data_IF_236860703059
#
_entry.id   IF_236860703059
#
_cell.length_a   1.000
_cell.length_b   1.000
_cell.length_c   1.000
_cell.angle_alpha   90.00
_cell.angle_beta   90.00
_cell.angle_gamma   90.00
#
_symmetry.space_group_name_H-M   'P 1'
#
loop_
_entity.id
_entity.type
_entity.pdbx_description
1 polymer ?
#
# COMPACT_ATOMS: atom_id res chain seq x y z
N UNK A 1 3.83 -19.78 12.67
CA UNK A 1 4.90 -19.54 12.28
C UNK A 1 5.80 -20.23 13.26
N UNK A 2 6.95 -21.31 12.27
CA UNK A 2 7.42 -21.93 12.88
C UNK A 2 8.53 -21.21 14.15
N UNK A 3 8.68 -21.47 15.27
CA UNK A 3 9.29 -20.90 16.53
C UNK A 3 10.89 -21.51 16.29
N UNK A 4 11.26 -22.40 15.35
CA UNK A 4 12.42 -23.00 15.07
C UNK A 4 13.14 -22.25 14.06
N UNK A 5 12.34 -21.70 13.03
CA UNK A 5 12.68 -20.85 11.93
C UNK A 5 13.19 -19.23 12.44
N UNK A 6 12.35 -18.85 13.36
CA UNK A 6 12.16 -17.96 14.06
C UNK A 6 13.14 -17.08 14.54
N UNK A 7 13.96 -18.72 15.68
CA UNK A 7 14.88 -18.59 16.19
C UNK A 7 16.64 -18.36 15.34
N UNK A 8 16.46 -19.55 14.23
CA UNK A 8 17.69 -19.52 13.03
C UNK A 8 17.30 -17.99 12.47
N UNK A 9 16.04 -17.36 12.29
CA UNK A 9 16.31 -16.14 11.60
C UNK A 9 17.28 -14.86 12.78
N UNK A 10 16.91 -14.97 13.67
CA UNK A 10 17.24 -14.27 15.25
C UNK A 10 18.76 -14.48 15.26
N UNK A 11 19.22 -16.13 15.51
CA UNK A 11 20.63 -16.52 15.33
C UNK A 11 21.41 -15.59 14.41
N UNK A 12 20.79 -16.04 12.83
CA UNK A 12 21.81 -15.58 11.63
C UNK A 12 21.57 -14.10 11.78
N UNK A 13 20.70 -13.20 11.99
CA UNK A 13 20.77 -11.49 12.13
C UNK A 13 21.67 -11.38 13.02
N UNK A 14 21.84 -11.75 14.32
CA UNK A 14 22.60 -11.79 15.57
C UNK A 14 24.04 -11.93 15.19
N UNK A 15 24.89 -12.61 13.95
CA UNK A 15 26.01 -13.58 13.50
C UNK A 15 26.57 -12.01 13.00
N UNK A 16 25.47 -11.30 11.92
CA UNK A 16 25.81 -10.28 11.43
C UNK A 16 26.08 -8.81 11.94
N UNK A 17 25.92 -8.50 13.53
CA UNK A 17 25.93 -7.66 13.90
C UNK A 17 27.63 -7.51 15.08
N UNK A 18 28.08 -8.42 14.41
CA UNK A 18 29.65 -8.44 15.18
C UNK A 18 30.75 -7.73 14.59
N UNK A 19 30.58 -7.37 13.33
CA UNK A 19 31.74 -6.48 12.70
C UNK A 19 31.72 -5.19 12.89
N UNK A 20 32.89 -5.22 13.56
CA UNK A 20 33.25 -3.93 14.26
C UNK A 20 33.77 -3.12 13.00
N UNK A 21 33.18 -2.76 11.57
CA UNK A 21 33.85 -1.82 11.16
C UNK A 21 32.49 -1.01 10.21
N UNK A 22 31.43 -1.31 10.45
CA UNK A 22 30.10 -1.32 10.04
C UNK A 22 29.50 0.34 10.31
N UNK A 23 29.31 1.25 9.19
CA UNK A 23 28.99 2.68 9.19
C UNK A 23 27.92 2.59 9.17
N UNK A 24 27.02 3.17 10.17
CA UNK A 24 25.59 3.12 10.57
C UNK A 24 25.47 4.80 9.54
N UNK A 25 23.79 4.86 9.13
CA UNK A 25 23.40 6.31 8.98
C UNK A 25 21.93 6.66 9.54
N UNK A 26 21.44 7.30 9.93
CA UNK A 26 20.31 7.45 10.11
C UNK A 26 19.94 8.78 9.70
N UNK A 27 18.17 8.73 8.84
CA UNK A 27 17.72 9.91 7.94
C UNK A 27 16.25 9.80 8.58
N UNK A 28 16.10 11.22 7.57
CA UNK A 28 14.70 11.79 7.54
C UNK A 28 14.49 11.69 5.74
N UNK A 29 13.42 11.30 5.13
CA UNK A 29 13.06 11.90 3.50
C UNK A 29 11.82 12.57 3.54
N UNK A 30 11.42 13.47 2.35
CA UNK A 30 9.99 14.00 2.51
C UNK A 30 9.77 14.43 0.94
N UNK A 31 8.98 14.10 -0.17
CA UNK A 31 8.48 13.92 -0.97
C UNK A 31 7.03 13.69 -1.48
N UNK A 32 6.94 13.56 -2.64
CA UNK A 32 5.56 13.36 -2.93
C UNK A 32 5.10 11.91 -3.38
N UNK A 33 4.13 11.54 -3.42
CA UNK A 33 3.79 9.55 -3.81
C UNK A 33 2.50 10.44 -5.17
N UNK A 34 2.59 9.13 -5.95
CA UNK A 34 2.08 9.32 -7.00
C UNK A 34 1.25 7.73 -7.08
N UNK A 35 0.15 7.36 -7.28
CA UNK A 35 -0.50 6.23 -7.80
C UNK A 35 -0.74 6.24 -9.11
N UNK A 36 -0.56 5.07 -9.77
CA UNK A 36 -0.95 4.31 -11.03
C UNK A 36 -2.05 2.80 -10.76
N UNK A 37 -2.98 3.46 -11.00
CA UNK A 37 -3.88 2.62 -11.25
C UNK A 37 -4.80 2.65 -12.33
N UNK A 38 -5.86 2.31 -11.96
CA UNK A 38 -7.64 2.27 -12.43
C UNK A 38 -8.16 2.97 -12.40
N UNK A 39 -8.09 4.26 -11.37
CA UNK A 39 -8.16 5.40 -11.10
C UNK A 39 -7.31 6.45 -11.32
N UNK A 40 -7.57 7.32 -12.26
CA UNK A 40 -6.92 8.71 -12.08
C UNK A 40 -5.72 8.37 -13.63
N UNK A 41 -4.42 9.18 -13.47
CA UNK A 41 -3.38 9.10 -14.23
C UNK A 41 -2.18 7.88 -13.92
N UNK A 42 -2.17 7.44 -15.74
CA UNK A 42 -1.65 6.42 -16.14
C UNK A 42 -0.04 6.61 -16.05
N UNK A 43 0.47 7.96 -15.53
CA UNK A 43 1.85 8.13 -15.88
C UNK A 43 2.72 7.51 -14.49
N UNK A 44 3.42 7.43 -14.82
CA UNK A 44 4.67 6.76 -14.12
C UNK A 44 5.58 7.72 -13.12
N UNK A 45 5.85 8.90 -13.61
CA UNK A 45 6.75 9.83 -13.06
C UNK A 45 5.83 10.71 -12.84
N UNK A 46 6.03 11.36 -11.45
CA UNK A 46 5.42 13.20 -11.09
C UNK A 46 4.15 13.02 -11.32
N UNK A 47 3.02 12.70 -11.40
CA UNK A 47 1.88 14.18 -11.17
C UNK A 47 2.67 15.61 -10.44
N UNK A 48 2.51 16.73 -11.60
CA UNK A 48 2.68 17.54 -11.43
C UNK A 48 1.61 17.69 -10.70
N UNK A 49 1.63 18.68 -9.24
CA UNK A 49 0.29 19.07 -8.53
C UNK A 49 -0.38 19.18 -9.15
N UNK A 50 -1.25 18.65 -8.55
CA UNK A 50 -2.63 19.09 -9.06
C UNK A 50 -3.09 20.68 -8.73
N UNK A 51 -3.67 21.14 -10.54
CA UNK A 51 -3.55 22.80 -9.88
C UNK A 51 -3.87 22.86 -8.94
N UNK A 52 -2.96 24.10 -8.61
CA UNK A 52 -3.03 24.64 -6.64
C UNK A 52 -4.18 25.26 -6.85
N UNK A 53 -5.36 26.03 -7.54
CA UNK A 53 -6.75 25.94 -6.72
C UNK A 53 -7.69 24.99 -6.55
N UNK A 54 -6.97 23.95 -6.49
CA UNK A 54 -8.23 22.53 -5.72
C UNK A 54 -7.25 21.66 -4.60
N UNK A 55 -5.92 22.60 -4.37
CA UNK A 55 -5.01 21.82 -3.23
C UNK A 55 -5.46 22.00 -1.59
N UNK A 56 -6.89 22.76 -1.58
CA UNK A 56 -7.69 22.77 -0.83
C UNK A 56 -8.47 21.48 -0.31
N UNK A 57 -9.61 20.96 -1.48
CA UNK A 57 -10.11 19.98 -1.05
C UNK A 57 -9.95 18.75 -0.98
N UNK A 58 -8.41 18.34 -1.66
CA UNK A 58 -8.11 16.99 -2.31
C UNK A 58 -6.66 16.73 -1.24
N UNK A 59 -6.25 18.04 -0.40
CA UNK A 59 -4.79 17.82 0.29
C UNK A 59 -3.71 17.58 -0.75
N UNK A 60 -2.78 17.37 -0.31
CA UNK A 60 -1.29 17.46 -1.37
C UNK A 60 -0.58 15.99 -1.13
N UNK A 61 -0.45 15.52 -2.40
CA UNK A 61 0.24 14.03 -2.78
C UNK A 61 1.83 14.37 -1.49
N UNK A 62 1.76 13.39 -0.60
CA UNK A 62 2.80 13.97 0.04
C UNK A 62 3.39 12.01 0.46
N UNK A 63 4.83 12.15 0.69
CA UNK A 63 5.84 11.36 1.43
C UNK A 63 6.60 11.62 2.42
N UNK A 64 6.51 11.25 2.78
CA UNK A 64 7.53 11.24 4.70
C UNK A 64 7.89 9.93 5.36
N UNK A 65 10.05 10.16 5.44
CA UNK A 65 9.72 8.42 6.07
C UNK A 65 10.97 8.95 6.63
N UNK A 66 11.34 7.67 8.03
CA UNK A 66 12.54 7.79 8.66
C UNK A 66 13.86 6.52 7.61
N UNK A 67 14.67 6.41 7.93
CA UNK A 67 15.25 5.40 7.56
C UNK A 67 16.52 5.49 8.45
N UNK A 68 17.11 3.74 8.28
CA UNK A 68 18.15 3.24 8.82
C UNK A 68 19.64 2.74 7.99
N UNK A 69 20.18 3.19 7.57
CA UNK A 69 21.40 2.78 6.70
C UNK A 69 22.76 1.77 7.06
N UNK A 70 22.79 0.59 7.28
CA UNK A 70 23.56 -0.03 7.35
C UNK A 70 24.47 -0.45 6.06
N UNK A 71 25.87 0.42 6.03
CA UNK A 71 27.06 0.35 5.33
C UNK A 71 27.84 -0.70 5.63
N UNK A 72 27.81 -1.78 4.96
CA UNK A 72 29.03 -3.20 4.61
C UNK A 72 30.30 -2.25 4.13
N UNK A 73 30.45 -1.52 2.98
CA UNK A 73 31.67 -1.12 2.26
C UNK A 73 31.20 -0.06 1.84
N UNK A 74 31.92 0.69 1.40
CA UNK A 74 32.07 2.16 1.01
C UNK A 74 31.20 2.25 -0.32
N UNK A 75 30.57 1.26 -1.21
CA UNK A 75 29.55 0.89 -2.23
C UNK A 75 28.44 0.34 -2.09
N UNK A 76 28.06 -0.74 -0.91
CA UNK A 76 26.72 -1.68 -0.27
C UNK A 76 26.46 -0.91 0.56
N UNK A 77 25.26 -1.13 1.03
CA UNK A 77 24.29 -0.41 1.96
C UNK A 77 22.83 -1.59 2.02
N UNK A 78 22.88 -1.78 3.40
CA UNK A 78 21.08 -2.35 3.53
C UNK A 78 20.65 -1.42 4.60
N UNK A 79 19.39 -0.98 4.13
CA UNK A 79 18.45 -0.02 4.42
C UNK A 79 17.18 -0.58 4.79
N UNK A 80 16.49 0.14 6.12
CA UNK A 80 15.14 -0.39 6.47
C UNK A 80 14.36 0.83 6.39
N UNK A 81 13.76 1.08 6.08
CA UNK A 81 12.66 2.09 5.57
C UNK A 81 11.41 2.36 6.39
N UNK A 82 10.97 2.91 7.04
CA UNK A 82 9.30 3.54 7.57
C UNK A 82 9.14 4.65 6.88
N UNK A 83 7.70 4.67 6.37
CA UNK A 83 7.28 5.71 5.43
C UNK A 83 5.83 5.81 5.65
N UNK A 84 5.04 7.40 5.38
CA UNK A 84 3.73 7.28 5.46
C UNK A 84 3.86 8.29 3.94
N UNK A 85 2.69 7.54 2.89
CA UNK A 85 2.01 8.06 1.80
C UNK A 85 0.95 8.63 1.61
N UNK A 86 0.71 9.58 1.66
CA UNK A 86 -0.94 10.15 0.99
C UNK A 86 -1.15 10.09 -0.04
N UNK A 87 -1.24 9.22 -1.01
CA UNK A 87 -1.64 9.02 -2.35
C UNK A 87 -3.20 9.32 -2.88
N UNK A 88 -3.36 9.90 -4.19
CA UNK A 88 -4.39 10.47 -4.79
C UNK A 88 -4.77 9.65 -6.12
N UNK A 89 -6.25 9.57 -6.24
CA UNK A 89 -6.31 9.53 -7.51
C UNK A 89 -7.61 10.12 -7.51
N UNK A 90 -7.28 10.51 -9.20
CA UNK A 90 -8.19 11.46 -9.90
C UNK A 90 -8.95 11.21 -11.30
N UNK A 91 -9.71 11.09 -11.79
CA UNK A 91 -10.28 10.62 -12.71
C UNK A 91 -10.08 11.84 -13.70
N UNK A 92 -10.76 13.31 -13.39
CA UNK A 92 -10.95 14.40 -14.36
C UNK A 92 -9.07 14.51 -14.99
N UNK A 93 -8.15 14.11 -14.04
CA UNK A 93 -6.96 14.61 -14.70
C UNK A 93 -6.81 12.94 -15.91
N UNK A 94 -7.38 12.17 -15.72
CA UNK A 94 -6.78 11.15 -16.55
C UNK A 94 -6.65 11.45 -18.10
N UNK A 95 -6.22 10.89 -19.04
CA UNK A 95 -5.86 11.26 -20.33
C UNK A 95 -7.30 10.33 -21.47
N UNK A 96 -7.54 9.04 -20.33
CA UNK A 96 -8.92 8.61 -21.17
C UNK A 96 -10.31 9.13 -21.05
N UNK A 97 -11.04 9.08 -22.13
CA UNK A 97 -12.00 10.01 -22.16
C UNK A 97 -13.29 9.36 -21.02
N UNK A 98 -12.72 7.88 -21.19
CA UNK A 98 -14.08 7.07 -20.49
C UNK A 98 -13.39 7.00 -18.78
N UNK A 99 -11.99 7.37 -18.45
CA UNK A 99 -12.40 7.75 -16.69
C UNK A 99 -12.71 8.87 -16.70
N UNK A 100 -12.48 10.01 -17.51
CA UNK A 100 -13.01 11.45 -17.32
C UNK A 100 -14.59 11.19 -16.98
N UNK A 101 -15.32 10.44 -17.90
CA UNK A 101 -16.55 10.38 -17.71
C UNK A 101 -17.29 9.75 -16.53
N UNK A 102 -16.35 8.83 -15.52
CA UNK A 102 -16.95 8.01 -14.85
C UNK A 102 -16.47 8.87 -13.63
N UNK A 103 -15.58 9.74 -14.06
CA UNK A 103 -15.51 11.22 -12.59
C UNK A 103 -15.34 10.58 -11.08
N UNK A 104 -13.90 9.53 -10.96
CA UNK A 104 -14.01 8.77 -9.80
C UNK A 104 -12.90 9.07 -9.55
N UNK A 105 -13.22 9.46 -8.08
CA UNK A 105 -11.98 10.03 -7.21
C UNK A 105 -11.84 9.71 -5.70
N UNK A 106 -10.84 10.26 -5.01
CA UNK A 106 -10.38 9.63 -3.71
C UNK A 106 -8.87 10.34 -3.15
N UNK A 107 -8.67 9.89 -1.99
CA UNK A 107 -7.25 9.38 -1.20
C UNK A 107 -6.89 8.37 -0.51
N UNK A 108 -6.35 8.12 -0.20
CA UNK A 108 -5.19 6.36 1.04
C UNK A 108 -4.47 7.33 1.26
N UNK A 109 -4.03 6.98 2.81
CA UNK A 109 -3.12 6.82 3.84
C UNK A 109 -2.44 5.53 3.36
N UNK A 110 -0.97 5.25 2.90
CA UNK A 110 -0.56 4.42 2.68
C UNK A 110 0.63 4.25 3.74
N UNK A 111 0.94 3.55 4.93
CA UNK A 111 2.10 3.26 5.61
C UNK A 111 2.74 2.13 4.86
N UNK A 112 4.45 2.57 5.53
CA UNK A 112 5.01 1.46 4.18
C UNK A 112 6.34 1.18 5.59
N UNK A 113 6.44 0.24 5.13
CA UNK A 113 7.84 -0.94 5.85
C UNK A 113 8.68 -1.98 5.13
N UNK A 114 10.12 -1.22 4.89
CA UNK A 114 10.99 -2.13 3.61
C UNK A 114 12.34 -2.08 4.02
N UNK A 115 12.98 -3.40 3.79
CA UNK A 115 14.20 -3.73 3.76
C UNK A 115 14.93 -3.63 2.35
N UNK A 116 15.77 -2.82 1.75
CA UNK A 116 16.42 -2.41 0.76
C UNK A 116 18.03 -2.39 0.73
N UNK A 117 18.54 -3.36 -0.26
CA UNK A 117 19.78 -3.01 -0.69
C UNK A 117 19.86 -1.70 -1.48
N UNK A 118 21.31 -0.91 -1.73
CA UNK A 118 21.32 0.10 -2.29
C UNK A 118 22.94 -0.22 -2.61
N UNK A 119 23.30 -0.08 -4.32
CA UNK A 119 24.42 -0.09 -4.25
C UNK A 119 24.62 1.52 -4.87
N UNK A 120 25.90 2.22 -4.27
CA UNK A 120 26.54 3.29 -4.51
C UNK A 120 27.46 2.97 -5.77
N UNK A 121 28.15 3.65 -6.98
CA UNK A 121 28.74 3.58 -7.82
C UNK A 121 30.03 4.20 -7.28
N UNK A 122 30.25 4.96 -7.15
CA UNK A 122 31.54 5.59 -5.80
C UNK A 122 31.37 5.43 -4.69
N UNK A 123 32.53 5.17 -4.07
CA UNK A 123 32.49 4.95 -2.64
C UNK A 123 32.51 6.13 -1.41
N UNK A 124 31.24 6.35 -1.39
CA UNK A 124 30.55 7.86 -0.51
C UNK A 124 30.32 7.62 0.87
N UNK A 125 30.30 6.27 0.98
CA UNK A 125 30.51 6.11 2.44
C UNK A 125 31.84 5.82 2.85
N UNK A 126 33.19 5.98 2.33
CA UNK A 126 34.31 6.67 2.75
C UNK A 126 34.41 7.42 3.30
N UNK A 127 35.73 7.63 4.30
CA UNK A 127 36.22 8.87 4.79
C UNK A 127 36.40 9.89 4.22
N UNK A 128 35.87 10.69 3.54
CA UNK A 128 36.53 12.12 3.06
C UNK A 128 34.66 13.25 3.43
N UNK A 129 34.99 14.14 3.01
CA UNK A 129 34.43 15.32 3.24
C UNK A 129 33.36 15.61 2.35
N UNK A 130 33.59 15.26 1.20
CA UNK A 130 32.91 15.71 -0.16
C UNK A 130 32.95 14.66 -1.18
N UNK A 131 31.70 13.78 -1.43
CA UNK A 131 31.41 13.39 -2.66
C UNK A 131 30.15 13.00 -2.71
N UNK A 132 29.66 13.26 -4.21
CA UNK A 132 28.32 12.38 -4.83
C UNK A 132 28.44 11.23 -5.61
N UNK A 133 27.42 10.55 -4.84
CA UNK A 133 27.49 9.24 -6.11
C UNK A 133 26.03 8.86 -6.07
N UNK A 134 25.49 8.49 -7.33
CA UNK A 134 24.54 7.94 -7.88
C UNK A 134 24.41 6.37 -7.62
N UNK A 135 23.51 6.31 -6.78
CA UNK A 135 22.96 4.66 -6.70
C UNK A 135 22.05 3.98 -7.44
N UNK A 136 21.82 2.92 -7.19
CA UNK A 136 20.24 1.87 -7.34
C UNK A 136 20.18 1.49 -6.45
N UNK A 137 18.87 1.22 -6.27
CA UNK A 137 18.47 0.23 -4.83
C UNK A 137 17.48 -0.75 -5.57
N UNK A 138 16.83 -2.01 -4.71
CA UNK A 138 16.02 -2.73 -4.68
C UNK A 138 15.59 -3.13 -3.34
N UNK A 139 14.43 -3.43 -3.16
CA UNK A 139 14.39 -4.53 -2.25
C UNK A 139 12.74 -5.26 -2.30
N UNK A 140 12.28 -5.42 -0.44
CA UNK A 140 10.84 -5.87 -0.67
C UNK A 140 10.47 -5.67 0.51
N UNK A 141 9.16 -4.99 1.00
CA UNK A 141 8.16 -4.53 2.00
C UNK A 141 6.95 -4.42 2.03
N UNK A 142 6.19 -4.14 3.12
CA UNK A 142 5.12 -4.04 3.03
C UNK A 142 4.42 -3.20 3.29
N UNK A 143 3.32 -3.10 2.98
CA UNK A 143 2.27 -1.73 2.74
C UNK A 143 1.13 -2.09 3.54
N UNK A 144 0.79 -0.86 4.70
CA UNK A 144 -0.71 -1.08 5.04
C UNK A 144 -1.47 0.02 4.47
N UNK A 145 -2.85 -0.20 4.34
CA UNK A 145 -3.66 0.98 3.93
C UNK A 145 -5.12 0.28 3.89
N UNK A 146 -5.90 1.51 3.64
CA UNK A 146 -7.44 1.42 3.76
C UNK A 146 -7.69 0.70 2.67
N UNK A 147 -8.41 -0.43 2.41
CA UNK A 147 -9.03 -1.48 1.37
C UNK A 147 -11.02 -1.17 1.38
N UNK A 148 -11.40 -1.04 0.06
CA UNK A 148 -12.84 -1.06 0.13
C UNK A 148 -13.30 -2.73 0.35
N UNK A 149 -14.27 -2.89 0.90
CA UNK A 149 -15.16 -3.31 2.01
C UNK A 149 -16.92 -3.37 1.30
N UNK A 150 -17.09 -4.96 1.28
CA UNK A 150 -18.23 -4.62 0.93
C UNK A 150 -19.18 -5.60 1.84
N UNK A 151 -20.40 -5.27 2.73
CA UNK A 151 -21.41 -6.06 3.70
C UNK A 151 -22.20 -5.76 2.57
N UNK A 152 -22.91 -7.52 2.36
CA UNK A 152 -23.86 -7.62 1.48
C UNK A 152 -25.34 -8.13 2.44
N UNK A 153 -26.18 -7.20 2.66
CA UNK A 153 -27.17 -8.02 3.87
C UNK A 153 -28.65 -8.35 2.83
N UNK A 154 -28.75 -9.47 3.12
CA UNK A 154 -29.63 -10.03 2.82
C UNK A 154 -30.78 -10.74 4.46
N UNK A 155 -31.91 -9.74 3.41
CA UNK A 155 -33.09 -9.32 4.40
C UNK A 155 -34.23 -9.75 3.69
N UNK A 156 -35.42 -10.13 4.63
CA UNK A 156 -36.38 -10.45 4.17
C UNK A 156 -37.74 -9.46 3.80
N UNK A 157 -38.54 -9.31 2.85
CA UNK A 157 -39.57 -8.43 2.98
C UNK A 157 -40.23 -7.91 3.93
N UNK A 158 -40.70 -7.02 4.04
CA UNK A 158 -41.02 -6.32 5.39
C UNK A 158 -42.48 -5.75 5.64
N UNK A 159 -43.66 -6.09 5.86
CA UNK A 159 -44.68 -5.24 5.88
C UNK A 159 -44.40 -3.93 6.13
N UNK A 160 -45.61 -3.26 6.53
CA UNK A 160 -45.95 -1.77 6.77
C UNK A 160 -45.77 -1.43 8.45
N UNK A 161 -45.62 -2.73 9.22
CA UNK A 161 -45.37 -3.08 10.77
C UNK A 161 -44.05 -3.39 10.87
N UNK A 162 -43.15 -3.77 9.69
CA UNK A 162 -41.99 -4.17 10.06
C UNK A 162 -41.80 -5.75 10.43
N UNK A 163 -42.89 -6.23 10.02
CA UNK A 163 -42.82 -7.74 10.43
C UNK A 163 -42.26 -8.72 8.92
N UNK A 164 -41.44 -9.48 9.13
CA UNK A 164 -40.53 -10.15 8.53
C UNK A 164 -41.31 -11.14 7.76
N UNK A 165 -41.87 -11.04 6.39
CA UNK A 165 -42.22 -11.88 5.41
C UNK A 165 -42.49 -13.49 5.32
N UNK A 166 -42.30 -14.50 5.00
CA UNK A 166 -42.05 -15.93 4.82
C UNK A 166 -41.86 -15.65 3.25
N UNK A 167 -40.85 -15.80 2.51
CA UNK A 167 -40.65 -15.74 0.68
C UNK A 167 -41.47 -16.72 -0.07
N UNK A 168 -42.08 -15.98 -0.91
CA UNK A 168 -43.09 -16.80 -1.56
C UNK A 168 -42.45 -17.81 -3.00
N UNK A 169 -41.13 -17.37 -3.27
CA UNK A 169 -39.95 -17.84 -3.91
C UNK A 169 -38.55 -17.61 -3.22
N UNK A 170 -37.65 -18.20 -3.84
CA UNK A 170 -36.36 -17.34 -3.82
C UNK A 170 -35.77 -16.68 -4.15
N UNK A 171 -36.46 -15.40 -5.03
CA UNK A 171 -36.24 -14.15 -5.34
C UNK A 171 -36.45 -13.19 -4.63
N UNK A 172 -37.66 -13.97 -3.58
CA UNK A 172 -38.79 -12.88 -2.48
C UNK A 172 -37.98 -12.42 -1.50
N UNK A 173 -36.81 -11.96 -1.36
CA UNK A 173 -36.19 -10.80 -0.69
C UNK A 173 -35.39 -10.39 -1.12
N UNK A 174 -34.63 -9.47 0.01
CA UNK A 174 -34.01 -8.01 -0.62
C UNK A 174 -32.81 -8.40 -0.39
N UNK A 175 -31.83 -7.79 -1.27
CA UNK A 175 -29.74 -8.24 -0.90
C UNK A 175 -29.25 -6.44 -1.15
N UNK A 176 -29.19 -6.27 -0.15
CA UNK A 176 -28.50 -4.51 0.19
C UNK A 176 -27.49 -4.50 0.38
N UNK A 177 -26.20 -3.79 -0.74
CA UNK A 177 -24.78 -3.46 -0.43
C UNK A 177 -24.48 -2.28 0.85
N UNK A 178 -23.63 -2.57 1.57
CA UNK A 178 -23.24 -1.22 2.51
C UNK A 178 -21.68 -1.73 2.31
N UNK A 179 -21.04 -0.42 1.80
CA UNK A 179 -20.06 -0.26 1.51
C UNK A 179 -19.02 0.39 2.82
N UNK A 180 -17.81 0.09 3.27
CA UNK A 180 -17.25 0.39 4.17
C UNK A 180 -15.58 0.03 3.92
N UNK A 181 -14.84 0.86 4.16
CA UNK A 181 -13.26 1.04 4.24
C UNK A 181 -12.76 -0.20 5.13
N UNK A 182 -11.87 -0.54 5.48
CA UNK A 182 -10.90 -1.40 6.17
C UNK A 182 -9.03 -1.59 6.01
N UNK A 183 -8.41 -1.33 7.32
CA UNK A 183 -7.33 -1.71 6.97
C UNK A 183 -7.19 -2.98 6.44
N UNK A 184 -5.85 -3.15 5.49
CA UNK A 184 -5.06 -3.96 4.86
C UNK A 184 -3.37 -3.87 4.96
N UNK A 185 -2.90 -5.16 5.05
CA UNK A 185 -1.70 -5.57 4.36
C UNK A 185 -1.71 -5.99 3.52
N UNK A 186 -0.18 -5.33 2.44
CA UNK A 186 0.39 -5.83 1.45
C UNK A 186 1.62 -6.22 1.24
N UNK A 187 2.19 -7.01 0.21
CA UNK A 187 3.79 -6.86 -0.17
C UNK A 187 3.72 -6.18 -1.36
N UNK A 188 5.38 -5.40 -1.01
CA UNK A 188 5.75 -4.63 -2.19
C UNK A 188 6.81 -5.04 -2.60
N UNK A 189 7.08 -4.54 -3.62
CA UNK A 189 9.04 -4.48 -4.55
C UNK A 189 9.09 -3.19 -4.66
N UNK A 190 10.02 -2.32 -3.65
CA UNK A 190 10.45 -0.88 -4.16
C UNK A 190 11.82 -1.01 -4.85
N UNK A 191 11.62 -0.43 -5.70
CA UNK A 191 13.33 0.17 -6.28
C UNK A 191 13.63 0.95 -6.99
N UNK A 192 14.84 1.37 -7.37
CA UNK A 192 14.53 2.62 -8.19
C UNK A 192 16.13 3.32 -8.09
N UNK A 193 16.47 4.76 -8.07
CA UNK A 193 17.69 5.47 -8.30
C UNK A 193 17.67 6.66 -7.70
N UNK A 194 19.00 6.65 -7.17
CA UNK A 194 19.21 7.97 -6.24
C UNK A 194 20.32 8.45 -6.75
N UNK A 195 20.70 9.95 -6.11
CA UNK A 195 21.69 10.71 -6.15
C UNK A 195 22.32 11.22 -4.51
N UNK A 196 23.34 10.95 -3.97
CA UNK A 196 23.67 11.31 -2.56
C UNK A 196 24.57 12.02 -2.89
N UNK A 197 24.71 12.74 -1.89
CA UNK A 197 25.80 14.05 -1.45
C UNK A 197 26.39 14.10 -0.33
N UNK A 198 27.52 13.98 0.04
CA UNK A 198 28.26 14.05 1.46
C UNK A 198 28.79 15.10 1.09
N UNK A 199 28.48 16.08 1.98
CA UNK A 199 28.90 17.63 2.16
C UNK A 199 29.70 18.03 3.46
N UNK A 200 29.59 17.16 4.17
CA UNK A 200 30.96 16.65 5.91
C UNK A 200 31.01 15.19 5.72
N UNK A 201 31.75 15.08 7.08
CA UNK A 201 32.22 13.77 6.96
C UNK A 201 30.97 12.71 7.78
N UNK A 202 30.04 13.57 8.27
CA UNK A 202 28.60 12.63 8.86
C UNK A 202 27.70 12.67 8.11
N UNK A 203 27.45 14.01 7.49
CA UNK A 203 26.42 14.60 7.07
C UNK A 203 26.33 14.06 5.45
N UNK A 204 24.99 13.84 4.54
CA UNK A 204 25.07 13.39 3.25
C UNK A 204 23.54 14.18 3.25
N UNK A 205 23.39 14.89 1.98
CA UNK A 205 21.70 15.14 1.14
C UNK A 205 21.64 13.59 0.51
N UNK A 206 20.33 13.32 0.31
CA UNK A 206 20.26 12.72 -0.83
C UNK A 206 19.18 12.87 -1.74
N UNK A 207 18.76 12.45 -3.20
CA UNK A 207 17.39 12.35 -3.91
C UNK A 207 17.45 11.03 -5.07
N UNK A 208 16.25 11.10 -4.52
CA UNK A 208 15.92 9.51 -4.80
C UNK A 208 14.24 9.58 -5.59
N UNK A 209 14.40 8.63 -6.66
CA UNK A 209 13.06 8.39 -7.79
C UNK A 209 12.45 6.57 -7.17
N UNK A 210 11.61 6.82 -6.67
CA UNK A 210 11.35 5.37 -6.16
C UNK A 210 10.21 4.66 -6.48
N UNK A 211 9.76 3.33 -7.05
CA UNK A 211 8.78 3.00 -8.07
C UNK A 211 8.59 1.61 -6.69
N UNK A 212 7.30 0.77 -6.73
CA UNK A 212 7.00 0.36 -5.90
C UNK A 212 6.10 -0.70 -6.43
N UNK A 213 6.13 -1.80 -7.07
CA UNK A 213 5.38 -2.45 -7.59
C UNK A 213 4.13 -2.74 -6.67
N UNK A 214 3.25 -2.86 -6.06
CA UNK A 214 2.63 -3.60 -5.17
C UNK A 214 1.44 -4.63 -5.56
N UNK A 215 1.39 -5.68 -4.78
CA UNK A 215 0.90 -6.67 -4.88
C UNK A 215 -0.23 -6.51 -4.96
N UNK A 216 -1.19 -5.26 -4.83
CA UNK A 216 -2.66 -5.19 -4.72
C UNK A 216 -3.36 -4.55 -6.07
N UNK A 217 -4.79 -4.40 -5.73
CA UNK A 217 -5.22 -3.70 -6.64
C UNK A 217 -6.85 -2.75 -6.27
N UNK A 218 -6.25 -2.33 -4.70
CA UNK A 218 -6.80 -1.76 -3.97
C UNK A 218 -6.73 -0.46 -3.57
N UNK A 219 -5.10 0.23 -4.14
CA UNK A 219 -5.35 1.21 -3.37
C UNK A 219 -6.15 2.82 -3.86
N UNK A 220 -6.63 2.32 -4.96
CA UNK A 220 -7.04 3.42 -5.64
C UNK A 220 -8.90 3.24 -4.85
N UNK A 221 -9.13 2.25 -4.46
CA UNK A 221 -10.87 2.06 -3.95
C UNK A 221 -11.57 1.60 -5.18
N UNK A 222 -10.62 1.19 -6.48
CA UNK A 222 -11.28 1.16 -8.04
C UNK A 222 -12.16 -1.21 -7.12
N UNK A 223 -11.25 -1.56 -6.77
CA UNK A 223 -12.07 -3.22 -6.46
C UNK A 223 -12.00 -3.46 -5.17
N UNK A 224 -13.22 -4.21 -4.81
CA UNK A 224 -13.56 -4.63 -3.91
C UNK A 224 -13.24 -6.52 -3.97
N UNK A 225 -12.20 -7.32 -3.66
CA UNK A 225 -12.29 -8.85 -3.64
C UNK A 225 -12.92 -9.40 -2.76
N UNK A 226 -13.14 -10.68 -3.48
CA UNK A 226 -14.66 -11.48 -2.73
C UNK A 226 -14.23 -12.19 -1.81
N UNK A 227 -12.47 -11.81 -1.37
CA UNK A 227 -12.32 -11.93 0.05
C UNK A 227 -12.67 -10.96 0.87
N UNK A 228 -13.16 -9.55 0.90
CA UNK A 228 -13.42 -8.71 1.68
C UNK A 228 -15.40 -8.18 1.53
N UNK A 229 -15.43 -9.54 0.91
CA UNK A 229 -17.20 -9.41 1.21
C UNK A 229 -17.49 -9.89 2.04
N UNK A 230 -18.39 -9.74 2.80
CA UNK A 230 -18.61 -10.17 3.58
C UNK A 230 -20.36 -10.36 3.35
N UNK A 231 -21.04 -11.51 3.52
CA UNK A 231 -22.79 -12.00 3.98
C UNK A 231 -23.24 -12.43 4.53
N UNK A 232 -24.33 -10.89 5.61
CA UNK A 232 -24.88 -11.23 6.65
C UNK A 232 -26.08 -11.90 5.67
N UNK A 233 -27.01 -12.28 6.79
CA UNK A 233 -28.47 -12.88 6.31
C UNK A 233 -29.05 -12.93 7.84
N UNK A 234 -30.36 -12.55 7.39
CA UNK A 234 -31.54 -12.08 8.41
C UNK A 234 -32.41 -13.80 9.17
N UNK A 235 -31.87 -13.63 10.81
CA UNK A 235 -32.52 -14.47 11.53
C UNK A 235 -33.90 -14.41 11.51
N UNK A 236 -34.63 -13.86 11.22
CA UNK A 236 -36.65 -13.37 11.26
C UNK A 236 -37.46 -14.59 11.68
N UNK A 237 -36.60 -15.54 10.05
CA UNK A 237 -37.19 -16.52 9.51
C UNK A 237 -36.21 -17.67 9.56
N UNK A 238 -36.16 -18.49 10.20
CA UNK A 238 -34.97 -19.79 10.55
C UNK A 238 -35.45 -21.13 9.90
N UNK A 239 -34.44 -21.37 9.34
CA UNK A 239 -34.90 -22.93 8.44
C UNK A 239 -34.95 -23.91 9.74
N UNK A 240 -35.96 -25.17 9.23
CA UNK A 240 -36.62 -26.08 10.42
C UNK A 240 -35.50 -27.05 10.32
N UNK A 241 -34.60 -27.78 9.26
CA UNK A 241 -33.43 -28.18 9.46
C UNK A 241 -32.28 -27.69 9.86
N UNK A 242 -31.67 -26.26 9.38
CA UNK A 242 -31.00 -25.82 10.40
C UNK A 242 -30.50 -25.11 10.96
N UNK A 243 -31.77 -24.37 12.10
CA UNK A 243 -31.70 -23.58 12.71
C UNK A 243 -31.32 -22.31 12.51
N UNK A 244 -30.42 -22.48 11.74
CA UNK A 244 -30.04 -20.87 10.86
C UNK A 244 -31.07 -20.19 10.39
N UNK A 245 -30.69 -19.10 9.29
CA UNK A 245 -31.34 -18.05 8.58
C UNK A 245 -31.94 -18.94 7.37
N UNK A 246 -33.40 -18.86 6.88
CA UNK A 246 -34.12 -19.52 6.07
C UNK A 246 -33.20 -18.83 4.50
N UNK A 247 -32.58 -17.72 4.53
CA UNK A 247 -31.98 -17.55 3.22
C UNK A 247 -30.63 -18.20 3.38
N UNK A 248 -29.84 -18.94 4.10
CA UNK A 248 -28.53 -19.58 4.09
C UNK A 248 -29.29 -20.94 3.01
N UNK A 249 -30.00 -21.51 2.91
CA UNK A 249 -30.54 -22.71 2.59
C UNK A 249 -30.57 -22.52 0.68
N UNK A 250 -30.24 -23.47 0.38
CA UNK A 250 -30.05 -24.04 -1.18
C UNK A 250 -30.22 -23.21 -2.00
N UNK A 251 -31.63 -22.88 -2.31
CA UNK A 251 -32.33 -21.97 -3.38
C UNK A 251 -32.29 -20.62 -3.13
N UNK A 252 -32.10 -20.64 -1.71
CA UNK A 252 -31.94 -18.67 -1.26
C UNK A 252 -30.51 -18.41 -1.49
N UNK A 253 -29.40 -19.16 -0.88
CA UNK A 253 -27.90 -18.89 -0.81
C UNK A 253 -27.99 -18.59 -1.79
N UNK A 254 -27.96 -19.64 -3.30
CA UNK A 254 -27.43 -19.80 -4.83
C UNK A 254 -28.09 -18.44 -5.22
N UNK A 255 -28.70 -18.01 -5.20
CA UNK A 255 -29.41 -16.58 -5.56
C UNK A 255 -29.04 -15.75 -4.64
N UNK A 256 -28.61 -15.36 -3.66
CA UNK A 256 -28.18 -14.62 -2.57
C UNK A 256 -26.47 -14.40 -2.99
N UNK A 257 -25.58 -15.42 -3.49
CA UNK A 257 -24.52 -15.71 -3.91
C UNK A 257 -24.21 -15.13 -5.76
N UNK A 258 -25.24 -15.16 -6.26
CA UNK A 258 -25.35 -14.61 -7.39
C UNK A 258 -25.63 -12.87 -7.59
N UNK A 259 -26.54 -12.33 -6.59
CA UNK A 259 -26.79 -11.06 -6.40
C UNK A 259 -25.63 -10.51 -5.84
N UNK A 260 -25.18 -11.46 -5.02
CA UNK A 260 -23.45 -10.44 -4.40
C UNK A 260 -22.65 -10.64 -5.47
N UNK A 261 -22.30 -11.46 -6.61
CA UNK A 261 -21.44 -11.37 -7.35
C UNK A 261 -21.57 -10.16 -8.48
N UNK A 262 -23.07 -9.84 -8.95
CA UNK A 262 -23.46 -8.84 -9.65
C UNK A 262 -23.25 -7.66 -9.23
N UNK A 263 -23.58 -7.62 -7.88
CA UNK A 263 -23.28 -6.28 -6.97
C UNK A 263 -21.63 -6.04 -7.36
N UNK A 264 -20.80 -6.75 -6.87
CA UNK A 264 -19.50 -6.31 -6.87
C UNK A 264 -18.94 -6.34 -8.21
N UNK A 265 -19.65 -6.90 -9.29
CA UNK A 265 -19.45 -6.77 -10.31
C UNK A 265 -19.23 -5.47 -10.89
N UNK A 266 -20.55 -4.67 -10.49
CA UNK A 266 -21.33 -3.55 -11.29
C UNK A 266 -20.48 -2.23 -10.03
N UNK A 267 -19.86 -2.77 -9.39
CA UNK A 267 -19.03 -1.75 -8.06
C UNK A 267 -16.98 -1.60 -8.42
N UNK A 268 -17.25 -3.06 -8.80
CA UNK A 268 -15.65 -3.30 -9.70
C UNK A 268 -15.06 -1.90 -10.88
N UNK A 269 -14.20 -1.42 -11.48
CA UNK A 269 -14.08 -0.47 -12.08
C UNK A 269 -12.78 -0.82 -12.60
N UNK A 270 -11.92 -0.82 -13.71
CA UNK A 270 -10.53 -0.73 -14.60
C UNK A 270 -10.70 -2.48 -14.78
N UNK A 271 -9.19 -2.44 -14.81
CA UNK A 271 -8.47 -3.98 -15.45
C UNK A 271 -7.92 -4.21 -14.43
N UNK A 272 -8.99 -5.74 -14.09
CA UNK A 272 -8.20 -6.68 -13.21
C UNK A 272 -7.25 -7.78 -13.13
N UNK A 273 -6.32 -7.46 -14.54
CA UNK A 273 -5.15 -8.11 -14.94
C UNK A 273 -4.12 -7.70 -13.97
N UNK A 274 -4.16 -5.91 -13.98
CA UNK A 274 -2.84 -5.47 -13.41
C UNK A 274 -3.06 -5.18 -11.71
N UNK A 275 -1.77 -4.45 -11.58
CA UNK A 275 -1.35 -3.90 -10.26
C UNK A 275 -1.43 -2.47 -9.89
N UNK A 276 -1.67 -2.42 -9.12
CA UNK A 276 -1.29 -1.17 -8.72
C UNK A 276 0.28 -0.63 -8.35
N UNK A 277 0.51 0.55 -8.85
CA UNK A 277 1.95 1.02 -8.72
C UNK A 277 2.16 1.91 -7.52
N UNK A 278 2.70 2.40 -6.85
CA UNK A 278 3.13 3.54 -5.97
C UNK A 278 4.25 3.77 -6.22
N UNK A 279 4.70 5.11 -7.05
CA UNK A 279 5.85 6.13 -7.01
C UNK A 279 6.20 6.82 -6.24
N UNK A 280 7.41 7.39 -5.61
CA UNK A 280 8.10 8.59 -4.70
C UNK A 280 8.59 8.98 -5.67
N UNK A 281 8.91 10.59 -5.42
CA UNK A 281 10.46 11.64 -5.54
C UNK A 281 10.57 12.08 -4.13
N UNK A 282 11.22 11.99 -3.60
CA UNK A 282 12.02 12.48 -2.07
C UNK A 282 13.09 12.90 -2.23
N UNK A 283 13.43 14.22 -1.42
CA UNK A 283 14.86 14.11 -0.97
C UNK A 283 15.23 14.33 0.38
N UNK A 284 15.83 13.82 1.12
CA UNK A 284 16.12 13.48 2.58
C UNK A 284 17.50 13.38 2.70
N UNK A 285 18.22 13.91 4.36
CA UNK A 285 19.19 14.23 4.99
C UNK A 285 19.77 13.01 5.59
N UNK A 286 20.94 12.35 6.00
CA UNK A 286 21.31 11.19 6.94
C UNK A 286 22.86 12.28 7.65
N UNK A 287 22.30 11.49 8.34
CA UNK A 287 23.83 11.23 9.56
C UNK A 287 24.13 9.91 9.45
N UNK A 288 25.60 10.02 9.51
CA UNK A 288 26.85 8.97 9.81
C UNK A 288 27.38 8.89 10.78
N UNK A 289 26.87 7.32 11.79
CA UNK A 289 27.52 7.63 13.14
C UNK A 289 28.11 5.96 13.24
N UNK A 290 28.85 5.56 14.40
CA UNK A 290 29.40 4.47 14.81
C UNK A 290 30.79 4.27 13.99
N UNK A 291 31.29 4.92 13.96
CA UNK A 291 33.14 4.98 13.26
C UNK A 291 33.58 4.11 14.22
N UNK A 292 35.14 3.36 14.10
CA UNK A 292 35.79 3.14 15.49
C UNK A 292 36.77 4.63 14.93
N UNK A 293 37.36 4.76 15.94
CA UNK A 293 38.52 5.37 15.95
C UNK A 293 39.36 5.16 15.19
N UNK A 294 39.66 5.68 13.71
CA UNK A 294 41.41 5.37 13.16
C UNK A 294 42.61 5.74 14.54
N UNK A 295 42.85 4.87 14.87
CA UNK A 295 44.49 5.20 15.23
C UNK A 295 45.08 5.60 14.52
N UNK A 296 45.72 6.79 14.19
CA UNK A 296 46.48 6.88 13.17
C UNK A 296 48.18 6.27 13.69
N UNK A 297 48.31 5.32 12.83
CA UNK A 297 50.14 5.11 12.80
C UNK A 297 51.05 6.12 12.76
#
# INVERSE_FOLDING_TARGET
>A
MNRKLLFSFLAALGTVVSVKAQRNELGVRLGMSNLVGDIGRTNYILQKPLDLSKASDWGVPFYGGILYRFNFNPHQTVRLDLGYNQIQFNDKVAKEEYRKNRNSFGKNNVYEASLIFEYNFFPVNNEQKSMVSPYIFGGVGALMFDAPKATVINDFRRDADGVAQAPINELDFTTTPVYSTGTKTTMQIPFGVGLKYKFNYNWAIFAEATFRYTLTDQLDYSRIQSKDVVATYNGDILSPVTGGSLLQTDAYYVVSKEREAAIIGERNVGDFKSKDWMNTVSLGLTYSFGRPPCYCD
#
